data_IF_152766735387
#
_entry.id   IF_152766735387
#
_cell.length_a   1.000
_cell.length_b   1.000
_cell.length_c   1.000
_cell.angle_alpha   90.00
_cell.angle_beta   90.00
_cell.angle_gamma   90.00
#
_symmetry.space_group_name_H-M   'P 1'
#
loop_
_entity.id
_entity.type
_entity.pdbx_description
1 polymer ?
#
# COMPACT_ATOMS: atom_id res chain seq x y z
N UNK A 1 -1.58 20.09 15.74
CA UNK A 1 -1.82 19.64 14.44
C UNK A 1 -2.33 17.93 14.16
N UNK A 2 -3.25 17.81 13.13
CA UNK A 2 -3.70 16.35 12.77
C UNK A 2 -2.25 15.61 12.82
N UNK A 3 -2.17 14.44 13.49
CA UNK A 3 -1.14 13.53 13.61
C UNK A 3 -0.98 12.24 12.55
N UNK A 4 -2.35 11.87 12.54
CA UNK A 4 -2.80 11.38 11.39
C UNK A 4 -2.95 11.09 9.96
N UNK A 5 -2.32 10.58 8.93
CA UNK A 5 -3.22 11.30 7.63
C UNK A 5 -4.82 9.90 7.58
N UNK A 6 -4.09 8.68 8.25
CA UNK A 6 -5.61 7.99 8.51
C UNK A 6 -6.05 7.60 9.28
N UNK A 7 -6.99 7.73 10.32
CA UNK A 7 -7.44 6.83 10.72
C UNK A 7 -9.20 5.99 10.99
N UNK A 8 -8.77 5.10 11.15
CA UNK A 8 -9.91 3.81 11.27
C UNK A 8 -10.55 3.37 12.29
N UNK A 9 -11.93 3.04 11.84
CA UNK A 9 -12.84 3.08 13.53
C UNK A 9 -13.91 1.79 12.97
N UNK A 10 -14.05 0.43 13.93
CA UNK A 10 -13.97 -0.64 13.74
C UNK A 10 -14.66 -0.87 12.16
N UNK A 11 -14.07 -0.91 11.25
CA UNK A 11 -14.00 -1.26 10.08
C UNK A 11 -14.03 -2.28 9.80
N UNK A 12 -15.87 -3.07 9.34
CA UNK A 12 -15.78 -4.31 8.86
C UNK A 12 -16.21 -4.52 7.23
N UNK A 13 -15.64 -5.58 6.63
CA UNK A 13 -16.25 -5.61 5.66
C UNK A 13 -16.46 -7.29 5.51
N UNK A 14 -17.88 -7.55 4.83
CA UNK A 14 -18.10 -9.07 4.58
C UNK A 14 -18.45 -8.69 2.89
N UNK A 15 -17.90 -10.05 2.19
CA UNK A 15 -18.33 -10.47 1.25
C UNK A 15 -19.82 -11.39 1.11
N UNK A 16 -20.94 -11.49 0.76
CA UNK A 16 -22.32 -11.91 0.99
C UNK A 16 -21.76 -12.87 2.44
N UNK A 17 -21.94 -13.69 2.47
CA UNK A 17 -21.73 -14.32 3.97
C UNK A 17 -20.72 -14.62 4.98
N UNK A 18 -19.35 -13.92 4.21
CA UNK A 18 -18.19 -14.21 4.73
C UNK A 18 -17.57 -12.77 5.29
N UNK A 19 -16.90 -12.77 6.54
CA UNK A 19 -16.42 -11.67 6.73
C UNK A 19 -15.10 -11.60 6.90
N UNK A 20 -14.41 -10.60 5.94
CA UNK A 20 -13.07 -10.50 5.83
C UNK A 20 -12.27 -9.76 6.81
N UNK A 21 -13.16 -8.52 6.97
CA UNK A 21 -12.46 -7.83 7.93
C UNK A 21 -13.48 -7.86 9.32
N UNK A 22 -13.10 -7.37 10.20
CA UNK A 22 -13.66 -7.59 11.72
C UNK A 22 -13.11 -6.35 12.51
N UNK A 23 -13.63 -5.20 12.69
CA UNK A 23 -14.00 -4.34 13.48
C UNK A 23 -11.96 -3.65 13.61
N UNK A 24 -11.76 -3.56 12.28
CA UNK A 24 -10.28 -3.31 12.14
C UNK A 24 -10.37 -1.49 12.80
N UNK A 25 -9.52 -1.42 13.79
CA UNK A 25 -9.35 0.05 14.71
C UNK A 25 -7.48 0.36 14.70
N UNK A 26 -6.98 1.44 13.50
CA UNK A 26 -6.14 1.35 13.20
C UNK A 26 -5.76 3.05 12.92
N UNK A 27 -4.41 3.40 13.33
CA UNK A 27 -4.05 4.79 12.95
C UNK A 27 -2.30 4.94 12.17
N UNK A 28 -2.36 5.57 10.78
CA UNK A 28 -1.81 5.35 10.16
C UNK A 28 -1.06 7.26 10.17
N UNK A 29 -0.15 7.38 10.66
CA UNK A 29 0.73 8.32 11.06
C UNK A 29 1.07 9.41 10.00
N UNK A 30 1.45 10.59 9.65
CA UNK A 30 1.78 11.07 8.74
C UNK A 30 3.40 11.00 8.21
N UNK A 31 3.67 11.06 7.26
CA UNK A 31 5.19 11.19 6.53
C UNK A 31 5.83 10.53 7.13
N UNK A 32 5.56 9.13 7.14
CA UNK A 32 6.20 7.65 7.54
C UNK A 32 5.90 6.79 6.51
N UNK A 33 6.48 5.22 6.41
CA UNK A 33 6.41 4.20 6.06
C UNK A 33 5.87 3.46 7.02
N UNK A 34 3.87 3.24 6.90
CA UNK A 34 3.11 2.27 7.61
C UNK A 34 3.43 0.96 6.83
N UNK A 35 4.18 -0.17 7.42
CA UNK A 35 3.73 -1.51 6.97
C UNK A 35 2.62 -2.38 7.39
N UNK A 36 2.01 -2.92 6.30
CA UNK A 36 1.03 -3.84 6.85
C UNK A 36 1.19 -5.27 6.43
N UNK A 37 1.32 -5.99 7.98
CA UNK A 37 1.78 -7.12 7.67
C UNK A 37 0.85 -8.40 7.83
N UNK A 38 1.09 -9.47 7.47
CA UNK A 38 -0.24 -10.82 7.88
C UNK A 38 0.02 -11.67 6.51
N UNK A 39 -0.43 -12.95 7.03
CA UNK A 39 -0.45 -13.77 6.10
C UNK A 39 -1.19 -13.68 4.52
N UNK A 40 -1.14 -14.37 3.58
CA UNK A 40 -2.16 -14.86 2.39
C UNK A 40 -3.53 -14.85 3.04
N UNK A 41 -4.33 -13.73 2.34
CA UNK A 41 -5.74 -13.77 2.74
C UNK A 41 -6.20 -13.37 4.29
N UNK A 42 -5.44 -12.92 5.14
CA UNK A 42 -5.18 -12.07 6.08
C UNK A 42 -6.32 -10.53 6.18
N UNK A 43 -6.95 -10.05 4.93
CA UNK A 43 -7.46 -9.29 4.90
C UNK A 43 -6.83 -7.79 4.07
N UNK A 44 -5.16 -7.88 4.08
CA UNK A 44 -4.33 -6.46 3.64
C UNK A 44 -5.12 -5.83 2.72
N UNK A 45 -5.12 -6.80 1.05
CA UNK A 45 -5.54 -6.04 -0.23
C UNK A 45 -7.03 -5.64 0.00
N UNK A 46 -8.28 -6.17 0.78
CA UNK A 46 -9.16 -5.57 1.07
C UNK A 46 -9.39 -4.50 1.63
N UNK A 47 -8.42 -4.40 2.77
CA UNK A 47 -8.13 -3.11 3.55
C UNK A 47 -8.18 -1.85 2.73
N UNK A 48 -6.84 -2.10 1.80
CA UNK A 48 -6.03 -1.06 1.15
C UNK A 48 -7.26 -0.53 -0.24
N UNK A 49 -7.75 -1.50 -0.39
CA UNK A 49 -9.13 -1.28 -1.69
C UNK A 49 -9.89 -0.63 -0.90
N UNK A 50 -10.11 -0.63 -0.14
CA UNK A 50 -11.27 0.46 0.61
C UNK A 50 -10.58 1.95 0.61
N UNK A 51 -9.37 1.71 1.64
CA UNK A 51 -8.65 3.09 1.78
C UNK A 51 -8.52 3.77 -0.26
N UNK A 52 -8.12 2.77 -1.29
CA UNK A 52 -8.22 3.67 -2.44
C UNK A 52 -9.43 3.89 -2.81
N UNK A 53 -10.69 3.20 -2.67
CA UNK A 53 -11.94 3.50 -3.08
C UNK A 53 -12.41 2.67 -3.91
N UNK A 54 -11.72 1.68 -4.06
CA UNK A 54 -12.05 0.54 -4.94
C UNK A 54 -12.90 -0.50 -4.57
N UNK A 55 -13.29 -0.60 -2.81
CA UNK A 55 -14.32 -0.92 -2.33
C UNK A 55 -14.93 -0.06 -1.42
N UNK A 56 -16.14 -0.26 -1.15
CA UNK A 56 -16.90 0.75 0.11
C UNK A 56 -17.04 -0.78 1.12
N UNK A 57 -16.63 -0.09 2.99
CA UNK A 57 -16.75 -0.32 3.78
C UNK A 57 -18.12 -1.06 3.87
N UNK A 58 -18.41 -2.41 5.13
CA UNK A 58 -19.94 -3.07 5.18
C UNK A 58 -20.46 -2.28 6.37
N UNK A 59 -19.64 -1.58 7.60
CA UNK A 59 -19.72 -0.63 8.47
C UNK A 59 -18.18 -0.08 9.07
N UNK A 60 -18.49 0.61 9.99
CA UNK A 60 -16.98 1.49 10.70
C UNK A 60 -17.29 2.41 9.55
N UNK A 61 -15.79 3.10 10.11
CA UNK A 61 -14.89 4.85 9.87
C UNK A 61 -13.66 4.82 8.87
N UNK A 62 -13.94 5.71 8.11
CA UNK A 62 -12.38 6.01 7.47
C UNK A 62 -12.60 7.38 7.74
N UNK A 63 -11.38 7.67 8.71
CA UNK A 63 -11.21 9.27 8.48
C UNK A 63 -9.76 9.96 7.57
N UNK A 64 -9.58 10.56 6.89
CA UNK A 64 -8.64 11.01 5.70
C UNK A 64 -8.51 12.25 6.55
N UNK A 65 -7.27 12.68 7.02
CA UNK A 65 -7.35 14.12 7.02
C UNK A 65 -7.47 14.67 8.54
N UNK A 66 -8.31 13.87 9.32
CA UNK A 66 -9.31 14.05 10.33
C UNK A 66 -10.96 14.87 9.97
N UNK A 67 -11.16 14.17 8.71
CA UNK A 67 -12.49 14.65 8.33
C UNK A 67 -12.62 12.90 7.97
N UNK A 68 -14.06 12.80 7.76
CA UNK A 68 -14.37 11.54 7.23
C UNK A 68 -14.47 11.31 5.62
N UNK A 69 -13.73 9.95 5.26
CA UNK A 69 -12.44 9.45 3.80
C UNK A 69 -14.15 10.16 2.91
N UNK A 70 -14.06 10.34 1.95
CA UNK A 70 -15.16 10.50 0.67
C UNK A 70 -14.23 10.52 -0.68
N UNK A 71 -14.80 10.42 -1.80
CA UNK A 71 -14.00 10.07 -3.66
C UNK A 71 -13.81 11.48 -3.36
N UNK A 72 -14.07 12.03 -3.13
CA UNK A 72 -13.02 13.88 -3.00
C UNK A 72 -11.51 13.86 -2.54
N UNK A 73 -11.31 12.88 -1.89
CA UNK A 73 -9.96 12.26 -1.16
C UNK A 73 -8.95 11.89 -2.61
N UNK A 74 -9.43 11.06 -3.11
CA UNK A 74 -8.86 9.82 -4.15
C UNK A 74 -7.38 10.81 -5.17
N UNK A 75 -7.95 12.59 -4.44
CA UNK A 75 -7.07 13.20 -5.74
C UNK A 75 -5.63 13.33 -5.09
N UNK A 76 -5.99 12.88 -3.41
CA UNK A 76 -4.56 13.32 -2.65
C UNK A 76 -4.09 11.58 -2.41
N UNK A 77 -5.07 10.71 -2.97
CA UNK A 77 -4.53 8.66 -2.66
C UNK A 77 -4.29 8.65 -3.95
N UNK A 78 -2.67 8.11 -3.70
CA UNK A 78 -2.00 7.24 -5.09
C UNK A 78 -1.97 5.56 -4.92
N UNK A 79 -2.13 4.47 -5.86
CA UNK A 79 -2.64 3.54 -4.90
C UNK A 79 -2.28 2.82 -6.39
N UNK A 80 -1.47 1.64 -5.74
CA UNK A 80 -1.06 0.59 -7.06
C UNK A 80 -1.46 -1.19 -6.29
N UNK A 81 -2.49 -1.45 -6.60
CA UNK A 81 -3.10 -2.59 -6.00
C UNK A 81 -2.83 -3.77 -6.93
N UNK A 82 -2.44 -4.86 -5.99
CA UNK A 82 -2.08 -5.90 -6.74
C UNK A 82 -1.19 -5.99 -8.34
N UNK A 83 -1.82 -5.40 -9.59
CA UNK A 83 -0.93 -5.32 -10.20
C UNK A 83 -0.91 -3.84 -11.13
N UNK A 84 0.18 -3.29 -11.62
CA UNK A 84 0.46 -2.21 -12.33
C UNK A 84 -0.76 -2.16 -13.46
N UNK A 85 -1.57 -1.11 -13.20
CA UNK A 85 -2.45 -0.41 -14.22
C UNK A 85 -1.86 0.26 -15.57
N UNK A 86 -1.35 -0.52 -16.16
CA UNK A 86 -0.50 -0.48 -17.33
C UNK A 86 -0.91 -0.81 -18.50
N UNK A 87 -0.73 0.13 -19.76
CA UNK A 87 -0.88 -0.28 -21.18
C UNK A 87 0.05 -0.69 -21.53
N UNK A 88 0.41 -2.77 -21.86
CA UNK A 88 1.70 -3.26 -22.32
C UNK A 88 1.81 -3.07 -23.70
N UNK A 89 1.14 -2.35 -24.86
CA UNK A 89 1.72 -1.88 -25.95
C UNK A 89 1.82 -0.43 -25.86
N UNK A 90 1.76 0.44 -25.28
CA UNK A 90 2.45 1.91 -25.02
C UNK A 90 3.96 1.64 -24.29
N UNK A 91 4.50 2.99 -24.54
CA UNK A 91 5.82 3.08 -23.56
C UNK A 91 5.37 4.11 -22.14
N UNK A 92 6.32 4.13 -21.30
CA UNK A 92 6.35 4.51 -20.25
C UNK A 92 6.00 6.12 -20.03
N UNK A 93 5.94 6.90 -21.26
CA UNK A 93 5.79 8.08 -21.15
C UNK A 93 4.46 8.36 -21.98
N UNK A 94 3.82 7.34 -22.27
CA UNK A 94 2.88 7.50 -22.83
C UNK A 94 1.78 6.51 -21.82
N UNK A 95 2.33 5.88 -21.34
CA UNK A 95 1.10 5.44 -20.03
C UNK A 95 1.21 6.45 -19.30
N UNK A 96 1.63 7.18 -19.02
CA UNK A 96 2.12 8.49 -17.96
C UNK A 96 1.04 9.22 -18.87
N UNK A 97 1.14 9.48 -19.91
CA UNK A 97 0.27 10.50 -20.82
C UNK A 97 -1.41 10.07 -20.70
N UNK A 98 -1.65 8.88 -21.14
CA UNK A 98 -3.14 8.75 -20.69
C UNK A 98 -3.79 9.37 -19.54
N UNK A 99 -3.02 8.97 -18.10
CA UNK A 99 -3.50 9.27 -17.09
C UNK A 99 -3.11 10.85 -16.48
N UNK A 100 -2.24 11.08 -16.96
CA UNK A 100 -2.39 12.93 -16.99
C UNK A 100 -2.80 13.65 -17.85
N UNK A 101 -3.50 13.25 -19.12
CA UNK A 101 -4.64 13.79 -19.62
C UNK A 101 -6.29 14.08 -18.97
N UNK A 102 -6.15 12.63 -18.00
CA UNK A 102 -7.27 12.32 -17.03
C UNK A 102 -7.45 13.42 -15.82
N UNK A 103 -5.93 14.02 -15.33
CA UNK A 103 -5.92 14.57 -14.23
C UNK A 103 -5.67 15.83 -14.53
N UNK A 104 -5.41 16.75 -15.67
CA UNK A 104 -5.05 17.76 -15.92
C UNK A 104 -3.34 18.10 -15.73
N UNK A 105 -2.66 17.19 -15.67
CA UNK A 105 -1.29 17.50 -15.04
C UNK A 105 -0.49 17.43 -16.32
N UNK A 106 0.51 18.37 -15.81
CA UNK A 106 1.65 18.88 -17.09
C UNK A 106 2.60 17.51 -17.44
N UNK A 107 3.16 18.10 -18.53
CA UNK A 107 4.48 16.98 -19.23
C UNK A 107 5.62 17.03 -17.93
N UNK A 108 6.11 18.14 -17.41
CA UNK A 108 6.84 18.43 -16.34
C UNK A 108 7.17 17.51 -15.41
N UNK A 109 5.71 17.20 -15.43
CA UNK A 109 5.53 16.40 -14.10
C UNK A 109 5.35 14.72 -14.30
N UNK A 110 4.81 14.55 -16.06
CA UNK A 110 5.27 13.46 -16.06
C UNK A 110 6.81 13.41 -16.17
N UNK A 111 7.38 14.01 -16.66
CA UNK A 111 9.36 13.75 -16.73
C UNK A 111 9.72 13.91 -15.10
N UNK A 112 9.06 14.30 -14.41
CA UNK A 112 9.49 14.13 -12.85
C UNK A 112 9.22 12.85 -12.02
N UNK A 113 8.27 12.03 -11.97
CA UNK A 113 8.03 11.19 -11.69
C UNK A 113 8.10 9.97 -12.63
N UNK A 114 8.60 9.88 -13.51
CA UNK A 114 9.61 8.85 -14.33
C UNK A 114 11.08 8.94 -14.02
N UNK A 115 11.44 10.49 -13.59
CA UNK A 115 13.17 10.22 -12.85
C UNK A 115 12.80 9.95 -11.46
N UNK A 116 11.93 10.13 -10.82
CA UNK A 116 11.96 9.67 -9.12
C UNK A 116 11.97 8.05 -9.32
N UNK A 117 11.44 7.20 -10.39
CA UNK A 117 11.02 5.83 -10.70
C UNK A 117 12.52 5.46 -11.70
N UNK A 118 13.20 6.47 -11.44
CA UNK A 118 14.27 5.51 -12.83
C UNK A 118 13.39 4.79 -13.61
N UNK A 119 12.93 5.72 -14.68
CA UNK A 119 12.35 5.37 -16.23
C UNK A 119 12.63 6.02 -16.97
N UNK A 120 13.89 6.97 -17.05
CA UNK A 120 13.89 7.95 -18.13
C UNK A 120 14.57 7.52 -19.48
N UNK A 121 15.41 6.35 -19.06
CA UNK A 121 16.03 5.76 -20.32
C UNK A 121 15.68 4.64 -20.76
N UNK A 122 13.74 4.38 -21.11
CA UNK A 122 13.08 3.60 -21.71
C UNK A 122 12.99 3.91 -23.00
N UNK A 123 12.96 5.00 -22.99
CA UNK A 123 12.50 5.54 -24.42
C UNK A 123 11.41 5.23 -25.23
N UNK A 124 11.79 4.48 -26.60
CA UNK A 124 10.26 4.00 -27.21
C UNK A 124 10.23 2.59 -26.99
N UNK A 125 10.34 1.91 -25.61
CA UNK A 125 10.50 0.43 -25.50
C UNK A 125 9.31 0.22 -24.58
N UNK A 126 8.09 -0.43 -24.96
CA UNK A 126 7.01 -0.67 -24.94
C UNK A 126 7.11 -1.39 -23.28
N UNK A 127 6.09 -0.83 -22.53
CA UNK A 127 5.86 -1.44 -21.42
C UNK A 127 5.87 -3.26 -20.66
N UNK A 128 4.99 -3.66 -22.13
CA UNK A 128 5.11 -5.30 -22.36
C UNK A 128 6.48 -6.10 -22.04
N UNK A 129 7.71 -5.05 -22.52
CA UNK A 129 8.48 -5.58 -22.87
C UNK A 129 9.46 -5.27 -21.54
N UNK A 130 8.90 -4.65 -20.44
CA UNK A 130 9.77 -4.56 -19.13
C UNK A 130 9.80 -5.82 -18.26
N UNK A 131 11.11 -5.87 -17.54
CA UNK A 131 11.10 -6.53 -16.49
C UNK A 131 10.08 -6.26 -15.18
N UNK A 132 9.76 -7.35 -14.52
CA UNK A 132 8.21 -6.96 -13.51
C UNK A 132 9.10 -6.09 -12.92
N UNK A 133 10.10 -5.67 -12.37
CA UNK A 133 10.37 -4.03 -11.74
C UNK A 133 10.53 -2.88 -12.13
N UNK A 134 10.44 -3.02 -13.68
CA UNK A 134 10.23 -1.56 -14.74
C UNK A 134 8.84 -1.87 -14.71
N UNK A 135 7.94 -2.49 -14.40
CA UNK A 135 6.89 -2.31 -14.34
C UNK A 135 5.98 -2.01 -13.26
N UNK A 136 6.30 -2.67 -12.29
CA UNK A 136 6.40 -2.05 -10.90
C UNK A 136 6.48 -0.42 -10.38
N UNK A 137 7.91 -0.10 -11.01
CA UNK A 137 7.92 0.82 -10.91
C UNK A 137 7.60 2.03 -11.41
N UNK A 138 6.79 1.32 -13.09
CA UNK A 138 5.67 2.37 -13.87
C UNK A 138 4.32 2.27 -13.07
N UNK A 139 3.54 1.29 -12.10
CA UNK A 139 2.75 1.72 -11.61
C UNK A 139 2.89 2.49 -10.52
N UNK A 140 3.92 2.47 -10.05
CA UNK A 140 4.43 3.27 -8.76
C UNK A 140 4.01 5.23 -9.90
N UNK A 141 5.04 5.39 -10.58
CA UNK A 141 5.27 6.51 -11.64
C UNK A 141 3.23 6.89 -11.63
N UNK A 142 2.69 6.48 -12.00
CA UNK A 142 1.34 6.26 -12.01
C UNK A 142 0.55 6.65 -11.01
N UNK A 143 0.79 6.17 -9.70
CA UNK A 143 0.12 6.07 -8.31
C UNK A 143 0.79 7.69 -7.70
N UNK A 144 1.67 8.27 -8.88
CA UNK A 144 2.47 9.34 -7.75
C UNK A 144 2.44 10.72 -8.70
N UNK A 145 1.73 10.29 -10.07
CA UNK A 145 1.63 11.21 -11.12
C UNK A 145 0.52 13.07 -10.43
N UNK A 146 -0.69 12.38 -9.97
CA UNK A 146 -1.24 13.24 -8.59
C UNK A 146 -0.61 14.09 -8.00
N UNK A 147 0.80 14.19 -7.33
CA UNK A 147 1.11 14.33 -6.22
C UNK A 147 0.43 14.08 -5.00
N UNK A 148 -0.07 12.79 -5.21
CA UNK A 148 -0.91 12.03 -3.32
C UNK A 148 0.25 12.64 -2.14
N UNK A 149 -0.61 12.65 -1.12
CA UNK A 149 -0.78 12.84 0.19
C UNK A 149 -0.02 11.54 0.91
N UNK A 150 -0.97 10.46 0.24
CA UNK A 150 -0.92 8.80 0.76
C UNK A 150 -0.82 7.83 -0.60
N UNK A 151 0.43 7.27 -0.34
CA UNK A 151 0.57 6.29 -1.04
C UNK A 151 0.32 4.71 -0.77
N UNK A 152 -0.12 4.05 -1.65
CA UNK A 152 -0.82 3.13 -0.94
C UNK A 152 -0.23 1.71 -2.14
N UNK A 153 0.56 0.65 -1.82
CA UNK A 153 1.73 -0.13 -2.17
C UNK A 153 1.12 -1.52 -1.91
N UNK A 154 0.31 -2.45 -2.43
CA UNK A 154 -0.21 -3.66 -2.30
C UNK A 154 1.05 -4.40 -3.03
N UNK A 155 1.78 -5.43 -1.83
CA UNK A 155 3.02 -6.32 -1.91
C UNK A 155 3.43 -5.67 -3.17
N UNK A 156 4.36 -4.67 -2.86
CA UNK A 156 4.60 -4.22 -4.23
C UNK A 156 6.75 -4.82 -4.27
N UNK A 157 7.01 -5.72 -3.73
CA UNK A 157 7.89 -6.35 -3.89
C UNK A 157 7.80 -7.80 -4.36
N UNK A 158 6.84 -8.38 -4.69
CA UNK A 158 6.34 -9.85 -5.23
C UNK A 158 7.28 -10.21 -6.32
N UNK A 159 7.48 -10.86 -6.26
CA UNK A 159 8.24 -11.57 -7.24
C UNK A 159 9.41 -10.95 -8.20
N UNK A 160 9.88 -9.64 -7.45
CA UNK A 160 11.40 -9.40 -8.05
C UNK A 160 12.75 -9.91 -7.61
N UNK A 161 13.48 -10.28 -7.82
CA UNK A 161 15.00 -10.22 -7.63
C UNK A 161 15.18 -9.25 -6.46
N UNK A 162 16.67 -9.88 -5.83
CA UNK A 162 16.76 -8.71 -4.65
C UNK A 162 17.38 -7.75 -4.79
N UNK A 163 18.17 -7.50 -5.97
CA UNK A 163 18.38 -6.09 -6.31
C UNK A 163 17.43 -4.83 -6.82
N UNK A 164 16.27 -5.60 -7.36
CA UNK A 164 15.09 -4.77 -7.42
C UNK A 164 14.12 -4.81 -6.11
N UNK A 165 14.08 -5.53 -4.94
CA UNK A 165 13.81 -5.56 -3.89
C UNK A 165 14.20 -4.14 -2.99
N UNK A 166 15.79 -4.30 -3.29
CA UNK A 166 16.76 -3.13 -2.52
C UNK A 166 16.52 -1.77 -3.13
N UNK A 167 16.44 -1.87 -4.31
CA UNK A 167 16.20 -0.53 -4.91
C UNK A 167 14.60 -0.03 -4.78
N UNK A 168 13.52 -0.86 -4.94
CA UNK A 168 12.10 -0.46 -4.60
C UNK A 168 12.04 0.24 -2.88
N UNK A 169 12.94 -0.72 -2.03
CA UNK A 169 12.75 -0.17 -0.22
C UNK A 169 13.38 1.30 -0.25
N UNK A 170 14.30 1.26 -0.97
CA UNK A 170 15.18 2.38 -1.16
C UNK A 170 14.19 4.04 -1.68
N UNK A 171 13.82 3.33 -2.43
CA UNK A 171 12.48 4.12 -3.40
C UNK A 171 11.44 4.62 -2.31
N UNK A 172 10.76 3.69 -1.76
CA UNK A 172 10.01 3.65 -0.48
C UNK A 172 9.98 4.88 0.70
N UNK A 173 11.13 4.12 1.27
CA UNK A 173 11.81 5.03 2.09
C UNK A 173 12.32 6.79 1.75
N UNK A 174 12.75 6.83 0.60
CA UNK A 174 12.38 8.71 0.11
C UNK A 174 11.32 9.19 0.33
N UNK A 175 9.60 8.82 0.26
CA UNK A 175 8.66 9.00 -0.35
C UNK A 175 8.30 10.26 1.20
N UNK A 176 8.51 9.63 2.33
CA UNK A 176 8.30 10.27 3.77
C UNK A 176 8.99 11.87 4.28
N UNK A 177 10.05 12.09 3.27
CA UNK A 177 11.17 13.08 2.80
C UNK A 177 10.67 14.15 2.07
N UNK A 178 9.73 13.71 1.16
CA UNK A 178 8.78 14.79 0.35
C UNK A 178 7.63 15.03 0.59
N UNK A 179 7.14 14.30 2.26
CA UNK A 179 5.95 14.63 2.47
C UNK A 179 4.75 13.79 2.48
N UNK A 180 5.04 13.04 1.57
CA UNK A 180 4.40 11.54 0.94
C UNK A 180 4.19 10.37 2.32
N UNK A 181 2.89 10.24 2.92
CA UNK A 181 3.13 8.94 3.75
C UNK A 181 2.74 7.68 2.49
N UNK A 182 3.24 6.46 3.30
CA UNK A 182 3.44 5.27 2.42
C UNK A 182 2.65 4.30 3.11
N UNK A 183 1.77 3.57 2.95
CA UNK A 183 1.01 2.47 3.41
C UNK A 183 1.89 1.28 2.17
N UNK A 184 2.55 -0.02 3.02
CA UNK A 184 3.20 -0.82 1.90
C UNK A 184 2.70 -2.31 2.60
N UNK A 185 2.21 -3.16 1.93
CA UNK A 185 2.07 -4.59 2.52
C UNK A 185 2.86 -5.52 1.93
N UNK A 186 3.23 -6.38 3.02
CA UNK A 186 3.75 -7.55 2.74
C UNK A 186 3.34 -8.51 4.01
N UNK A 187 3.42 -9.87 2.90
CA UNK A 187 3.68 -11.31 3.91
C UNK A 187 5.10 -11.68 4.51
N UNK A 188 6.16 -10.82 4.26
CA UNK A 188 7.55 -11.41 4.72
C UNK A 188 7.66 -10.09 5.65
N UNK A 189 8.00 -10.66 6.69
CA UNK A 189 8.56 -9.58 7.89
C UNK A 189 10.01 -8.90 7.56
N UNK A 190 10.78 -9.80 7.19
CA UNK A 190 11.96 -8.51 6.75
C UNK A 190 11.69 -7.65 5.84
N UNK A 191 10.92 -7.56 5.34
CA UNK A 191 10.86 -6.39 3.89
C UNK A 191 10.41 -5.75 4.99
N UNK A 192 9.22 -5.56 5.89
CA UNK A 192 8.40 -4.79 6.30
C UNK A 192 9.76 -4.25 7.34
N UNK A 193 10.40 -5.15 8.25
CA UNK A 193 11.32 -4.26 9.13
C UNK A 193 12.45 -3.34 8.30
N UNK A 194 12.83 -3.66 7.41
CA UNK A 194 13.79 -2.79 6.83
C UNK A 194 13.38 -1.84 5.70
N UNK A 195 11.87 -1.33 5.88
CA UNK A 195 11.21 -0.87 4.76
C UNK A 195 10.55 0.38 5.47
N UNK A 196 9.38 -0.13 7.26
CA UNK A 196 8.69 0.72 7.65
C UNK A 196 9.05 0.88 8.90
N UNK A 197 8.57 2.25 9.68
CA UNK A 197 8.80 3.49 11.00
C UNK A 197 7.69 2.63 11.45
N UNK A 198 6.14 2.21 10.93
CA UNK A 198 5.02 1.69 11.66
C UNK A 198 5.08 0.61 11.17
N UNK A 199 3.63 -0.53 11.87
CA UNK A 199 3.94 -1.56 11.22
C UNK A 199 1.72 -1.82 12.14
N UNK A 200 1.27 -2.40 11.49
CA UNK A 200 0.27 -3.26 11.49
C UNK A 200 0.04 -4.53 11.16
N UNK A 201 -0.44 -5.56 11.82
CA UNK A 201 -0.41 -6.72 11.61
C UNK A 201 -1.63 -7.38 11.40
N UNK A 202 -2.43 -7.88 10.75
CA UNK A 202 -3.61 -8.08 10.20
C UNK A 202 -3.51 -9.74 10.49
N UNK A 203 -4.11 -10.13 11.21
CA UNK A 203 -4.80 -11.88 11.08
C UNK A 203 -5.96 -12.34 10.77
N UNK A 204 -6.47 -13.02 10.04
CA UNK A 204 -8.04 -13.78 10.15
C UNK A 204 -9.14 -12.60 10.07
N UNK A 205 -8.36 -11.27 9.69
CA UNK A 205 -9.62 -10.20 9.64
C UNK A 205 -9.50 -9.15 10.42
N UNK A 206 -8.85 -9.30 11.93
CA UNK A 206 -8.80 -8.68 13.03
C UNK A 206 -6.63 -7.97 13.17
N UNK A 207 -7.29 -6.67 13.44
CA UNK A 207 -5.35 -6.20 13.77
C UNK A 207 -5.28 -6.98 15.15
N UNK A 208 -4.09 -7.34 15.08
CA UNK A 208 -3.63 -8.19 16.44
C UNK A 208 -2.33 -7.58 17.18
N UNK A 209 -1.98 -6.79 16.33
CA UNK A 209 -1.21 -5.24 16.81
C UNK A 209 -0.80 -4.42 15.61
N UNK A 210 -0.39 -3.45 16.86
CA UNK A 210 0.04 -2.14 15.65
C UNK A 210 1.41 -0.98 16.72
N UNK A 211 2.47 -0.75 16.19
CA UNK A 211 3.21 0.12 16.90
C UNK A 211 4.39 0.02 16.23
N UNK A 212 5.22 1.07 16.52
CA UNK A 212 6.52 1.72 16.15
C UNK A 212 7.58 0.43 15.72
N UNK A 213 8.08 0.59 14.62
CA UNK A 213 9.04 -0.53 14.39
C UNK A 213 10.31 0.17 15.19
N UNK A 214 11.03 -1.47 16.41
CA UNK A 214 11.98 -0.65 17.47
C UNK A 214 12.81 -2.26 17.06
N UNK A 215 14.26 -1.73 17.50
CA UNK A 215 15.27 -3.03 17.39
C UNK A 215 14.95 -3.65 18.84
N UNK A 216 14.59 -3.43 19.47
CA UNK A 216 14.16 -4.46 20.55
C UNK A 216 13.18 -4.98 20.55
N UNK A 217 12.30 -5.30 19.59
CA UNK A 217 11.12 -6.11 19.39
C UNK A 217 11.44 -6.76 18.57
N UNK A 218 11.15 -8.36 19.49
CA UNK A 218 10.89 -9.58 18.23
C UNK A 218 9.91 -10.16 17.48
N UNK A 219 9.94 -9.16 16.31
CA UNK A 219 9.07 -8.75 15.61
C UNK A 219 8.52 -10.08 14.89
N UNK A 220 9.24 -11.24 14.96
CA UNK A 220 9.18 -12.54 14.19
C UNK A 220 8.24 -13.44 15.13
N UNK A 221 9.20 -13.71 16.59
CA UNK A 221 7.99 -13.83 17.79
C UNK A 221 6.84 -13.27 17.80
N UNK A 222 6.42 -11.93 17.71
CA UNK A 222 5.11 -11.09 17.49
C UNK A 222 4.21 -11.72 16.50
N UNK A 223 4.75 -11.82 15.25
CA UNK A 223 4.26 -11.95 14.11
C UNK A 223 3.67 -13.44 14.44
N UNK A 224 4.38 -14.75 14.99
CA UNK A 224 4.05 -15.96 15.37
C UNK A 224 3.02 -15.77 15.92
N UNK A 225 3.28 -15.79 17.25
CA UNK A 225 2.02 -15.60 18.34
C UNK A 225 0.72 -14.72 17.86
N UNK A 226 0.85 -14.39 17.28
CA UNK A 226 -0.53 -13.22 16.37
C UNK A 226 -1.18 -14.00 15.33
N UNK A 227 -0.06 -14.73 14.97
CA UNK A 227 -0.53 -15.86 13.40
C UNK A 227 -1.15 -16.80 14.13
N UNK A 228 -0.39 -18.07 14.98
CA UNK A 228 -0.69 -18.80 15.22
C UNK A 228 -1.82 -18.58 16.99
N UNK A 229 -2.18 -18.08 17.65
CA UNK A 229 -3.11 -17.83 18.77
C UNK A 229 -4.45 -17.35 18.25
N UNK A 230 -4.62 -16.83 16.82
CA UNK A 230 -5.90 -16.56 16.69
C UNK A 230 -6.53 -17.94 15.88
N UNK A 231 -5.45 -18.65 15.06
CA UNK A 231 -5.50 -19.99 14.43
C UNK A 231 -5.98 -21.01 15.59
N UNK A 232 -6.45 -20.99 16.84
CA UNK A 232 -6.45 -22.18 17.93
C UNK A 232 -7.76 -21.76 18.21
N UNK A 233 -8.03 -20.61 18.23
CA UNK A 233 -9.69 -20.27 18.97
C UNK A 233 -10.81 -20.71 17.50
N UNK A 234 -10.01 -21.28 16.47
CA UNK A 234 -11.24 -21.27 15.48
C UNK A 234 -11.58 -23.17 15.86
N UNK A 235 -10.60 -24.00 16.22
CA UNK A 235 -11.18 -25.35 16.83
C UNK A 235 -12.12 -25.59 17.88
N UNK A 236 -12.26 -24.62 18.64
CA UNK A 236 -13.16 -24.64 19.89
C UNK A 236 -14.48 -23.66 19.31
N UNK A 237 -14.50 -23.17 18.13
CA UNK A 237 -15.93 -22.65 17.91
C UNK A 237 -16.49 -23.70 16.38
N UNK A 238 -15.95 -24.76 16.53
CA UNK A 238 -16.54 -26.27 15.83
C UNK A 238 -17.38 -27.30 15.96
N UNK A 239 -17.24 -26.95 17.22
CA UNK A 239 -17.82 -28.54 17.93
C UNK A 239 -19.03 -27.44 19.07
#
# INVERSE_FOLDING_TARGET
MIKNIIEIKDLCKSYKKQKVLKEISMNIPKNQVYGLLGANGAGKSTLLKMLSGLSRPTSGEIIFEGHPWSRKDLKDIGALIETPPIYENLTAWENLKVKALLLGVSEERMQEVLEIVNLTDTGRKRAGAFSLGMKQRLGIALALLGNPRLLILDEPTNGLDPLGIQELRHLIRSFPEQGITVIVSSHILSEIRMTADHIGIISHGRLGYEGAVTDDEDLEELFMRITVEEGSVRQDELF
#
